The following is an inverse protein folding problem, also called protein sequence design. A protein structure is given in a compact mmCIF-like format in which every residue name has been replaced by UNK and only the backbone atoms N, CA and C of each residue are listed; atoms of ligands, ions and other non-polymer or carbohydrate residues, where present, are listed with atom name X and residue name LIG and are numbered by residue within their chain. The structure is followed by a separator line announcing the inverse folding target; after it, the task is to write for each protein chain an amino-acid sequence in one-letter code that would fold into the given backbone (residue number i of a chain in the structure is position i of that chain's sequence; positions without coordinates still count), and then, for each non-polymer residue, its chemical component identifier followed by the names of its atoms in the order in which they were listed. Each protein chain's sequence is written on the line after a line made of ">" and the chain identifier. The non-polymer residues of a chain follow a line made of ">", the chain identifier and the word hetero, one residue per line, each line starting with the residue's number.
data_IF_987169109408
#
_entry.id   IF_987169109408
#
_cell.length_a   1.000
_cell.length_b   1.000
_cell.length_c   1.000
_cell.angle_alpha   90.00
_cell.angle_beta   90.00
_cell.angle_gamma   90.00
#
_symmetry.space_group_name_H-M   'P 1'
#
loop_
_entity.id
_entity.type
_entity.pdbx_description
1 polymer ?
#
# COMPACT_ATOMS: atom_id res chain seq x y z
N UNK A 1 -29.05 -7.33 13.51
CA UNK A 1 -27.69 -7.86 13.74
C UNK A 1 -26.94 -7.28 14.69
N UNK A 2 -26.15 -7.60 15.51
CA UNK A 2 -25.44 -7.10 16.52
C UNK A 2 -24.29 -7.01 16.24
N UNK A 3 -23.58 -5.73 16.45
CA UNK A 3 -22.69 -5.63 16.09
C UNK A 3 -21.17 -6.60 16.43
N UNK A 4 -21.60 -7.95 17.39
CA UNK A 4 -20.47 -8.55 17.35
C UNK A 4 -20.28 -9.74 16.09
N UNK A 5 -21.07 -9.61 15.31
CA UNK A 5 -21.37 -10.64 14.46
C UNK A 5 -20.65 -9.72 13.18
N UNK A 6 -20.40 -8.72 12.81
CA UNK A 6 -18.71 -7.95 11.92
C UNK A 6 -17.74 -8.06 12.48
N UNK A 7 -17.62 -8.65 13.63
CA UNK A 7 -16.28 -8.65 14.19
C UNK A 7 -15.61 -9.96 13.58
N UNK A 8 -16.54 -11.03 14.08
CA UNK A 8 -16.37 -12.15 13.50
C UNK A 8 -15.97 -12.46 12.40
N UNK A 9 -16.56 -11.61 11.37
CA UNK A 9 -16.29 -11.90 9.86
C UNK A 9 -14.91 -11.78 9.46
N UNK A 10 -13.94 -10.85 10.90
CA UNK A 10 -12.61 -10.41 9.93
C UNK A 10 -11.80 -11.64 10.07
N UNK A 11 -11.78 -12.45 10.58
CA UNK A 11 -10.90 -14.05 10.83
C UNK A 11 -11.89 -14.93 10.01
N UNK A 12 -12.92 -15.62 10.18
CA UNK A 12 -13.04 -16.56 9.67
C UNK A 12 -13.58 -16.43 8.26
N UNK A 13 -13.81 -15.29 7.57
CA UNK A 13 -13.74 -15.15 5.96
C UNK A 13 -12.41 -15.62 5.30
N UNK A 14 -11.42 -15.91 5.78
CA UNK A 14 -10.02 -16.35 5.15
C UNK A 14 -10.29 -17.63 5.37
N UNK A 15 -10.77 -18.62 6.19
CA UNK A 15 -10.86 -20.01 6.47
C UNK A 15 -11.59 -20.82 5.06
N UNK A 16 -12.59 -19.53 4.55
CA UNK A 16 -13.38 -20.11 3.55
C UNK A 16 -12.63 -20.02 2.46
N UNK A 17 -12.15 -21.13 1.42
CA UNK A 17 -10.85 -21.27 0.19
C UNK A 17 -12.93 -20.80 -0.85
N UNK A 18 -12.06 -19.49 -1.91
CA UNK A 18 -12.22 -19.53 -3.31
C UNK A 18 -14.19 -18.75 -3.25
N UNK A 19 -13.52 -17.46 -3.88
CA UNK A 19 -14.73 -16.82 -4.18
C UNK A 19 -15.37 -16.09 -2.68
N UNK A 20 -15.15 -14.79 -1.53
CA UNK A 20 -16.44 -14.16 -1.78
C UNK A 20 -17.43 -13.83 -2.62
N UNK A 21 -18.43 -14.28 -2.90
CA UNK A 21 -19.41 -13.81 -3.83
C UNK A 21 -19.06 -12.78 -4.23
N UNK A 22 -18.97 -12.40 -5.69
CA UNK A 22 -18.76 -11.69 -6.26
C UNK A 22 -19.83 -10.43 -5.67
N UNK A 23 -20.86 -10.88 -5.58
CA UNK A 23 -22.10 -9.80 -4.99
C UNK A 23 -21.92 -9.16 -4.00
N UNK A 24 -20.89 -9.87 -2.80
CA UNK A 24 -20.72 -9.73 -1.37
C UNK A 24 -19.68 -7.85 -1.80
N UNK A 25 -18.84 -8.38 -2.70
CA UNK A 25 -17.48 -7.90 -2.47
C UNK A 25 -18.15 -6.37 -3.39
N UNK A 26 -18.43 -6.67 -4.22
CA UNK A 26 -19.22 -5.49 -4.52
C UNK A 26 -20.34 -4.49 -3.77
N UNK A 27 -20.90 -5.40 -3.42
CA UNK A 27 -21.88 -4.77 -1.96
C UNK A 27 -21.30 -4.01 -1.06
N UNK A 28 -20.35 -4.66 -0.45
CA UNK A 28 -19.05 -3.80 0.46
C UNK A 28 -18.66 -2.68 -0.13
N UNK A 29 -18.10 -2.67 -1.44
CA UNK A 29 -17.57 -2.03 -2.34
C UNK A 29 -18.31 -0.58 -2.31
N UNK A 30 -19.69 -0.74 -2.87
CA UNK A 30 -20.91 -0.10 -2.98
C UNK A 30 -21.17 0.93 -1.54
N UNK A 31 -21.06 -0.04 -0.22
CA UNK A 31 -21.86 0.63 0.98
C UNK A 31 -20.57 1.27 1.51
N UNK A 32 -19.41 1.61 1.08
CA UNK A 32 -18.02 1.99 1.97
C UNK A 32 -17.64 3.39 1.12
N UNK A 33 -17.15 4.19 1.77
CA UNK A 33 -16.66 5.70 1.19
C UNK A 33 -15.13 5.43 0.87
N UNK A 34 -14.80 6.24 -0.11
CA UNK A 34 -13.27 6.63 -0.65
C UNK A 34 -12.35 6.95 0.14
N UNK A 35 -11.48 6.69 0.12
CA UNK A 35 -10.27 7.42 1.25
C UNK A 35 -10.18 9.14 1.62
N UNK A 36 -10.53 9.72 0.46
CA UNK A 36 -10.42 11.03 0.58
C UNK A 36 -11.75 11.30 1.05
N UNK A 37 -13.05 10.54 1.26
CA UNK A 37 -14.49 11.27 1.67
C UNK A 37 -14.42 10.75 3.37
N UNK A 38 -13.09 10.43 3.90
CA UNK A 38 -12.88 9.83 5.48
C UNK A 38 -13.59 11.51 6.37
N UNK A 39 -12.60 12.18 6.03
CA UNK A 39 -13.43 13.57 7.08
C UNK A 39 -12.92 14.36 7.94
N UNK A 40 -11.36 13.43 8.06
CA UNK A 40 -9.95 14.52 8.84
C UNK A 40 -8.92 13.48 8.43
N UNK A 41 -7.52 13.80 8.86
CA UNK A 41 -6.17 13.11 8.68
C UNK A 41 -6.18 12.47 9.62
N UNK A 42 -6.82 12.45 10.70
CA UNK A 42 -6.70 11.36 11.93
C UNK A 42 -7.95 9.87 11.43
N UNK A 43 -9.12 10.46 11.12
CA UNK A 43 -9.73 9.15 10.75
C UNK A 43 -8.74 8.31 9.38
N UNK A 44 -8.88 9.30 8.67
CA UNK A 44 -7.92 9.01 7.34
C UNK A 44 -6.32 7.89 8.06
N UNK A 45 -5.58 8.64 8.81
CA UNK A 45 -4.19 7.69 9.50
C UNK A 45 -5.34 6.34 10.37
N UNK A 46 -6.36 6.16 10.96
CA UNK A 46 -6.67 5.03 11.68
C UNK A 46 -7.61 4.47 10.36
N UNK A 47 -8.19 4.71 9.09
CA UNK A 47 -8.38 3.60 8.44
C UNK A 47 -7.36 3.02 7.68
N UNK A 48 -6.35 4.03 7.24
CA UNK A 48 -5.01 3.56 6.59
C UNK A 48 -4.27 2.26 7.67
N UNK A 49 -4.08 3.10 8.51
CA UNK A 49 -3.84 1.85 9.63
C UNK A 49 -5.05 0.58 9.83
N UNK A 50 -5.95 0.67 9.80
CA UNK A 50 -6.96 -0.64 9.84
C UNK A 50 -6.94 -1.37 8.52
N UNK A 51 -6.78 -1.11 7.50
CA UNK A 51 -6.29 -1.81 6.39
C UNK A 51 -5.00 -2.46 5.94
N UNK A 52 -4.17 -1.40 6.78
CA UNK A 52 -2.92 -2.47 6.56
C UNK A 52 -2.68 -3.77 7.50
N UNK A 53 -3.11 -3.49 8.83
CA UNK A 53 -3.01 -4.38 9.27
C UNK A 53 -4.56 -5.41 9.27
N UNK A 54 -5.41 -4.96 8.44
CA UNK A 54 -6.17 -6.18 7.69
C UNK A 54 -5.68 -7.21 6.47
N UNK A 55 -4.66 -6.18 5.67
CA UNK A 55 -3.63 -6.88 5.03
C UNK A 55 -2.36 -8.20 5.79
N UNK A 56 -2.27 -7.73 6.79
CA UNK A 56 -1.31 -8.39 7.54
C UNK A 56 -2.08 -9.69 8.28
N UNK A 57 -3.19 -9.53 8.72
CA UNK A 57 -4.01 -10.94 9.11
C UNK A 57 -3.49 -11.81 8.04
N UNK A 58 -4.56 -11.38 6.84
CA UNK A 58 -4.84 -11.91 5.45
C UNK A 58 -3.36 -12.96 5.13
N UNK A 59 -2.05 -11.94 5.06
CA UNK A 59 -1.18 -12.68 4.92
C UNK A 59 -0.63 -13.64 5.82
N UNK A 60 -0.49 -13.39 6.89
CA UNK A 60 0.03 -13.78 8.43
C UNK A 60 -1.05 -15.09 8.70
N UNK A 61 -2.41 -15.33 8.30
CA UNK A 61 -3.17 -16.48 8.73
C UNK A 61 -3.65 -17.17 7.67
N UNK A 62 -3.39 -16.73 6.54
CA UNK A 62 -3.90 -17.40 5.68
C UNK A 62 -3.24 -16.91 3.72
N UNK A 63 -1.74 -16.85 3.82
CA UNK A 63 -0.59 -16.96 3.00
C UNK A 63 -1.33 -15.60 1.79
N UNK A 64 -2.15 -14.74 2.37
CA UNK A 64 -2.78 -14.58 0.94
C UNK A 64 -1.85 -12.87 0.67
N UNK A 65 -1.71 -13.22 -0.56
CA UNK A 65 -1.39 -11.64 -0.81
C UNK A 65 -2.11 -10.40 -1.52
N UNK A 66 -2.03 -9.34 -1.87
CA UNK A 66 -3.74 -8.26 -2.32
C UNK A 66 -3.33 -7.76 -3.46
N UNK A 67 -1.93 -7.85 -3.90
CA UNK A 67 -1.14 -7.70 -5.52
C UNK A 67 -1.40 -6.94 -6.34
N UNK A 68 -2.67 -5.98 -6.42
CA UNK A 68 -2.99 -4.83 -6.28
C UNK A 68 -3.93 -4.09 -5.98
N UNK A 69 -2.53 -3.01 -4.98
CA UNK A 69 -3.35 -1.97 -4.00
C UNK A 69 -3.49 -0.79 -4.70
N UNK A 70 -4.29 0.01 -4.22
CA UNK A 70 -4.06 1.41 -4.97
C UNK A 70 -5.30 2.12 -4.07
N UNK A 71 -5.31 3.16 -4.15
CA UNK A 71 -5.90 4.37 -3.61
C UNK A 71 -7.79 4.36 -3.37
N UNK A 72 -8.29 3.33 -4.20
CA UNK A 72 -9.05 3.37 -4.53
C UNK A 72 -9.90 1.51 -3.43
N UNK A 73 -9.00 0.68 -3.37
CA UNK A 73 -8.97 -0.38 -2.37
C UNK A 73 -9.29 0.02 -1.17
N UNK A 74 -8.47 0.96 -0.74
CA UNK A 74 -8.51 1.31 0.75
C UNK A 74 -9.99 1.82 0.69
N UNK A 75 -10.88 1.60 1.67
CA UNK A 75 -11.99 2.20 2.06
C UNK A 75 -12.41 2.22 3.39
N UNK A 76 -13.68 2.92 3.64
CA UNK A 76 -13.60 3.52 4.85
C UNK A 76 -15.14 2.84 5.14
N UNK A 77 -15.62 2.19 6.30
CA UNK A 77 -17.02 2.18 6.75
C UNK A 77 -17.05 3.06 7.90
N UNK A 78 -18.48 3.78 8.04
CA UNK A 78 -18.98 4.37 9.16
C UNK A 78 -18.85 3.26 9.78
N UNK A 79 -18.92 3.26 11.75
CA UNK A 79 -19.08 2.16 12.11
C UNK A 79 -20.16 2.94 13.60
N UNK A 80 -20.24 3.80 13.56
CA UNK A 80 -21.72 4.57 13.94
C UNK A 80 -22.38 5.75 13.18
N UNK A 81 -23.29 6.61 13.20
CA UNK A 81 -23.47 7.66 12.54
C UNK A 81 -23.15 8.91 13.78
N UNK A 82 -23.05 8.95 14.70
CA UNK A 82 -23.39 9.36 16.10
C UNK A 82 -21.85 9.85 16.25
N UNK A 83 -20.77 8.91 16.80
CA UNK A 83 -19.59 9.42 16.91
C UNK A 83 -18.39 9.95 15.68
N UNK A 84 -18.54 9.72 14.79
CA UNK A 84 -17.86 9.82 13.20
C UNK A 84 -16.32 8.56 13.21
N UNK A 85 -16.87 7.73 13.83
CA UNK A 85 -15.71 6.57 14.19
C UNK A 85 -15.95 5.72 12.74
N UNK A 86 -14.68 5.75 11.50
CA UNK A 86 -14.89 5.30 10.82
C UNK A 86 -13.20 3.93 11.11
N UNK A 87 -14.01 2.59 10.08
CA UNK A 87 -13.02 1.80 10.32
C UNK A 87 -12.79 1.43 8.86
N UNK A 88 -11.41 1.23 8.40
CA UNK A 88 -11.01 1.01 7.41
C UNK A 88 -11.05 -0.38 6.68
N UNK A 89 -11.22 -0.93 5.43
CA UNK A 89 -11.62 -2.41 5.08
C UNK A 89 -10.87 -1.86 3.81
N UNK A 90 -10.31 -3.11 3.44
CA UNK A 90 -9.77 -3.80 1.97
C UNK A 90 -10.66 -4.04 1.05
N UNK A 91 -10.46 -3.69 -0.10
CA UNK A 91 -11.46 -4.32 -0.88
C UNK A 91 -10.96 -5.26 -2.54
N UNK A 92 -11.69 -5.59 -3.51
CA UNK A 92 -11.14 -6.16 -4.45
C UNK A 92 -9.92 -7.00 -4.21
N UNK A 93 -10.49 -7.89 -3.63
CA UNK A 93 -9.77 -9.01 -3.26
C UNK A 93 -9.43 -9.98 -4.91
N UNK A 94 -10.55 -9.88 -5.71
CA UNK A 94 -10.39 -11.00 -6.54
C UNK A 94 -9.23 -11.50 -7.42
N UNK A 95 -7.94 -10.56 -7.29
CA UNK A 95 -6.74 -10.53 -7.62
C UNK A 95 -5.84 -10.89 -7.13
N UNK A 96 -6.15 -11.30 -5.21
CA UNK A 96 -5.61 -11.45 -4.40
C UNK A 96 -5.02 -13.31 -4.69
N UNK A 97 -3.73 -13.78 -4.33
CA UNK A 97 -3.20 -15.16 -4.55
C UNK A 97 -2.85 -15.55 -3.90
N UNK A 98 -2.79 -16.71 -3.37
CA UNK A 98 -2.03 -17.80 -2.20
C UNK A 98 -0.73 -18.09 -2.82
N UNK A 99 0.44 -17.21 -1.39
CA UNK A 99 1.94 -17.99 -1.66
C UNK A 99 1.90 -19.38 -1.81
N UNK A 100 2.10 -20.14 -2.63
CA UNK A 100 1.95 -21.24 -2.73
C UNK A 100 3.67 -21.73 -1.77
N UNK A 101 3.16 -23.14 -1.57
CA UNK A 101 4.17 -23.58 -0.71
C UNK A 101 5.37 -23.60 -1.29
N UNK A 102 6.19 -23.27 -2.67
CA UNK A 102 7.72 -23.54 -3.28
C UNK A 102 7.77 -21.41 -3.37
N UNK A 103 6.82 -20.67 -2.95
CA UNK A 103 6.90 -19.11 -2.83
C UNK A 103 6.86 -18.93 -4.37
N UNK A 104 6.31 -19.66 -5.11
CA UNK A 104 6.30 -19.71 -6.56
C UNK A 104 4.86 -18.84 -6.96
N UNK A 105 4.65 -17.49 -6.72
CA UNK A 105 3.67 -17.37 -7.28
C UNK A 105 3.48 -16.61 -8.50
N UNK A 106 2.42 -16.64 -9.51
CA UNK A 106 2.10 -16.46 -10.81
C UNK A 106 2.37 -15.06 -10.85
N UNK A 107 3.14 -14.80 -12.27
CA UNK A 107 3.29 -13.07 -12.78
C UNK A 107 1.85 -12.96 -12.49
N UNK A 108 1.34 -11.29 -12.33
CA UNK A 108 0.11 -10.92 -12.32
C UNK A 108 0.16 -10.29 -13.76
N UNK A 109 -0.89 -10.81 -14.64
CA UNK A 109 -1.56 -10.55 -15.92
C UNK A 109 -1.38 -9.13 -16.71
N UNK A 110 -0.31 -8.90 -17.92
CA UNK A 110 0.15 -7.50 -18.39
C UNK A 110 -1.65 -6.61 -18.28
N UNK A 111 -2.47 -7.19 -18.20
CA UNK A 111 -4.04 -6.63 -18.66
C UNK A 111 -4.61 -5.61 -17.97
N UNK A 112 -4.37 -5.42 -16.58
CA UNK A 112 -4.60 -5.13 -15.39
C UNK A 112 -3.85 -4.02 -14.59
N UNK A 113 -2.79 -3.06 -15.46
CA UNK A 113 -2.05 -2.31 -15.35
C UNK A 113 -1.81 -1.16 -15.03
N UNK A 114 -3.17 -0.48 -16.22
CA UNK A 114 -2.70 0.70 -16.02
C UNK A 114 -3.50 2.06 -15.09
N UNK A 115 -4.43 1.20 -13.88
CA UNK A 115 -4.78 2.03 -13.25
C UNK A 115 -4.03 2.04 -11.67
N UNK A 116 -3.17 1.20 -11.78
CA UNK A 116 -2.38 0.87 -10.20
C UNK A 116 -0.67 1.06 -10.91
N UNK A 117 -0.19 1.39 -11.68
CA UNK A 117 0.90 1.82 -11.99
C UNK A 117 1.80 3.08 -10.44
N UNK A 118 0.72 3.91 -10.81
CA UNK A 118 1.26 4.99 -9.36
C UNK A 118 1.74 4.41 -8.30
N UNK A 119 0.61 3.04 -7.71
CA UNK A 119 0.79 2.29 -6.91
C UNK A 119 2.08 1.30 -6.44
N UNK A 120 2.15 0.76 -7.80
CA UNK A 120 3.16 -0.37 -8.17
C UNK A 120 4.45 -0.38 -7.56
N UNK A 121 5.01 -1.26 -6.73
CA UNK A 121 6.80 -1.30 -6.56
C UNK A 121 7.39 -1.51 -7.69
N UNK A 122 8.41 -0.95 -7.53
CA UNK A 122 9.69 -0.97 -8.58
C UNK A 122 10.06 -2.38 -8.97
N UNK A 123 9.97 -3.29 -8.22
CA UNK A 123 10.42 -4.74 -8.03
C UNK A 123 9.39 -5.45 -9.49
N UNK A 124 8.48 -4.52 -9.70
CA UNK A 124 7.39 -5.38 -10.51
C UNK A 124 6.88 -4.05 -11.29
N UNK A 125 7.35 -3.50 -11.39
CA UNK A 125 7.57 -2.21 -12.84
C UNK A 125 8.81 -2.74 -14.34
N UNK A 126 9.71 -3.24 -13.67
CA UNK A 126 10.79 -3.61 -14.30
C UNK A 126 10.20 -5.27 -14.86
N UNK A 127 9.55 -5.52 -15.77
CA UNK A 127 9.46 -6.83 -16.43
C UNK A 127 10.82 -7.38 -17.23
N UNK A 128 11.68 -7.76 -16.96
CA UNK A 128 12.47 -9.01 -17.37
C UNK A 128 11.48 -10.31 -18.10
N UNK A 129 12.02 -10.76 -19.34
CA UNK A 129 11.61 -12.22 -19.17
C UNK A 129 10.56 -12.91 -18.64
N UNK A 130 10.73 -12.82 -17.32
CA UNK A 130 9.74 -13.56 -16.11
C UNK A 130 9.86 -12.34 -14.52
N UNK A 131 8.62 -11.71 -14.60
CA UNK A 131 8.70 -10.90 -13.17
C UNK A 131 8.39 -11.66 -12.06
N UNK A 132 9.58 -10.72 -11.12
CA UNK A 132 9.68 -11.58 -9.91
C UNK A 132 8.23 -12.12 -9.02
N UNK A 133 8.94 -13.14 -8.34
CA UNK A 133 7.41 -13.49 -7.44
C UNK A 133 6.86 -12.20 -6.69
N UNK A 134 5.77 -12.14 -6.06
CA UNK A 134 5.22 -10.45 -5.80
C UNK A 134 5.25 -10.91 -4.39
N UNK A 135 5.67 -10.24 -3.08
CA UNK A 135 5.84 -10.53 -1.87
C UNK A 135 5.08 -9.68 -0.98
N UNK A 136 5.32 -9.49 0.28
CA UNK A 136 4.81 -8.55 1.26
C UNK A 136 5.45 -7.17 1.10
N UNK A 137 6.79 -7.40 1.34
CA UNK A 137 6.97 -5.87 1.02
C UNK A 137 6.75 -4.87 -0.39
N UNK A 138 6.09 -5.70 -1.40
CA UNK A 138 5.75 -4.83 -2.45
C UNK A 138 4.54 -4.32 -1.83
N UNK A 139 3.69 -4.71 -1.35
CA UNK A 139 2.16 -4.39 -0.55
C UNK A 139 2.90 -3.75 -0.24
N UNK A 140 3.76 -3.48 0.76
CA UNK A 140 3.89 -2.28 1.79
C UNK A 140 4.48 -1.14 0.79
N UNK A 141 5.33 -1.84 -0.31
CA UNK A 141 5.78 -0.21 -0.89
C UNK A 141 4.52 0.51 -1.80
N UNK A 142 3.40 -0.47 -2.02
CA UNK A 142 2.12 0.41 -2.46
C UNK A 142 1.68 0.71 -1.07
N UNK A 143 1.75 0.99 -0.22
CA UNK A 143 0.61 1.46 0.65
C UNK A 143 1.37 2.52 0.98
N UNK A 144 3.20 2.72 1.02
CA UNK A 144 3.84 3.83 0.57
C UNK A 144 3.24 4.67 -0.35
N UNK A 145 3.17 4.35 -1.31
CA UNK A 145 3.04 5.16 -2.62
C UNK A 145 1.53 5.53 -2.48
N UNK A 146 0.78 5.22 -1.62
CA UNK A 146 -0.71 5.65 -1.61
C UNK A 146 -0.43 6.98 -0.45
N UNK A 147 -0.15 6.66 0.86
CA UNK A 147 0.04 7.41 1.75
C UNK A 147 0.94 8.63 1.08
N UNK A 148 1.47 8.74 0.02
CA UNK A 148 2.30 9.66 -0.61
C UNK A 148 0.99 10.65 -1.48
N UNK A 149 0.38 9.50 -2.42
CA UNK A 149 -0.44 10.16 -3.66
C UNK A 149 -1.91 10.81 -2.43
N UNK A 150 -1.64 10.57 -1.01
CA UNK A 150 -2.81 10.76 -0.17
C UNK A 150 -2.63 12.32 0.04
N UNK A 151 -1.18 12.12 1.08
CA UNK A 151 -0.53 13.97 0.77
C UNK A 151 -0.70 14.83 0.05
N UNK A 152 -0.97 14.50 -1.35
CA UNK A 152 -0.64 15.47 -2.72
C UNK A 152 -2.13 15.74 -3.03
N UNK A 153 -2.76 14.28 -3.19
CA UNK A 153 -4.22 14.56 -3.59
C UNK A 153 -5.18 14.77 -3.06
N UNK A 154 -5.76 14.35 -1.51
CA UNK A 154 -6.41 14.47 -0.47
C UNK A 154 -6.44 15.52 -0.17
N UNK A 155 -7.95 16.64 -0.19
CA UNK A 155 -8.48 17.42 0.66
C UNK A 155 -9.36 16.93 1.77
N UNK A 156 -8.91 16.48 3.04
CA UNK A 156 -9.63 15.70 4.24
C UNK A 156 -10.74 16.88 4.46
N UNK A 157 -10.93 18.12 4.61
CA UNK A 157 -11.48 19.64 5.28
C UNK A 157 -13.23 19.03 4.30
N UNK A 158 -12.44 19.18 2.85
CA UNK A 158 -13.74 19.06 1.53
C UNK A 158 -14.26 17.87 1.38
N UNK A 159 -13.54 16.82 1.81
CA UNK A 159 -13.67 14.63 1.46
C UNK A 159 -13.63 15.34 -0.25
N UNK A 160 -12.69 15.26 -0.78
CA UNK A 160 -12.67 15.39 -2.38
C UNK A 160 -10.83 14.97 -2.47
N UNK A 161 -11.11 14.78 -3.56
CA UNK A 161 -9.93 14.26 -4.47
C UNK A 161 -9.83 15.39 -5.45
N UNK A 162 -8.34 16.40 -4.86
CA UNK A 162 -7.95 17.24 -6.28
C UNK A 162 -7.42 17.07 -7.09
N UNK A 163 -8.57 18.20 -8.11
CA UNK A 163 -7.85 18.06 -9.57
C UNK A 163 -6.66 18.61 -9.54
N UNK A 164 -6.13 19.51 -8.91
CA UNK A 164 -4.67 20.04 -9.15
C UNK A 164 -4.00 19.39 -10.47
N UNK A 165 -3.29 20.60 -10.94
CA UNK A 165 -2.25 20.31 -11.82
C UNK A 165 -1.50 19.09 -11.54
N UNK A 166 -1.51 18.30 -12.21
CA UNK A 166 -0.50 16.84 -12.19
C UNK A 166 1.12 17.66 -11.74
N UNK A 167 1.09 17.20 -10.23
CA UNK A 167 2.75 17.18 -10.35
C UNK A 167 3.48 16.36 -11.44
N UNK A 168 4.31 16.40 -11.82
CA UNK A 168 4.88 16.08 -13.24
C UNK A 168 5.34 14.70 -12.72
N UNK A 169 6.28 14.72 -11.55
CA UNK A 169 6.88 13.67 -11.12
C UNK A 169 5.66 12.42 -10.37
N UNK A 170 4.42 12.94 -10.10
CA UNK A 170 2.94 11.96 -9.79
C UNK A 170 2.70 11.80 -10.48
N UNK A 171 1.91 12.43 -11.49
CA UNK A 171 1.04 11.74 -12.84
C UNK A 171 1.53 11.79 -14.06
N UNK A 172 2.60 12.33 -14.12
CA UNK A 172 3.42 12.02 -15.41
C UNK A 172 4.60 11.11 -15.33
N UNK A 173 5.66 10.87 -13.85
CA UNK A 173 6.46 9.67 -14.07
C UNK A 173 6.17 8.85 -13.75
N UNK A 174 4.83 8.54 -12.56
CA UNK A 174 4.15 7.56 -11.57
C UNK A 174 3.31 7.42 -12.27
N UNK A 175 2.60 7.90 -13.41
CA UNK A 175 1.87 7.09 -14.01
C UNK A 175 1.32 6.94 -15.34
N UNK A 176 2.99 6.88 -15.75
CA UNK A 176 3.42 6.61 -17.08
C UNK A 176 2.84 5.46 -17.64
N UNK A 177 2.83 5.31 -19.01
CA UNK A 177 3.19 3.79 -19.77
C UNK A 177 4.28 3.66 -19.21
N UNK A 178 5.42 4.33 -19.92
CA UNK A 178 6.46 3.70 -19.52
C UNK A 178 7.06 3.17 -18.53
N UNK A 179 6.70 1.81 -17.97
CA UNK A 179 7.20 1.29 -16.91
C UNK A 179 8.94 1.39 -16.19
N UNK A 180 9.14 1.48 -17.25
CA UNK A 180 11.01 1.66 -16.84
C UNK A 180 11.33 3.13 -16.26
N UNK A 181 10.38 4.05 -17.48
CA UNK A 181 10.56 5.67 -16.68
C UNK A 181 10.43 5.32 -15.34
N UNK A 182 8.83 5.11 -15.61
CA UNK A 182 8.38 5.15 -13.75
C UNK A 182 9.07 4.48 -12.65
N UNK A 183 9.69 3.21 -12.93
CA UNK A 183 10.26 2.23 -11.99
C UNK A 183 11.88 3.21 -11.60
N UNK A 184 12.10 3.81 -12.81
CA UNK A 184 13.91 4.96 -12.52
C UNK A 184 13.32 5.83 -11.64
N UNK A 185 11.48 6.85 -11.93
CA UNK A 185 11.63 7.61 -11.35
C UNK A 185 11.58 7.29 -9.72
N UNK A 186 10.84 6.34 -9.19
CA UNK A 186 10.38 6.27 -8.46
C UNK A 186 11.61 5.35 -7.34
N UNK A 187 12.81 5.35 -7.99
CA UNK A 187 13.76 4.64 -7.94
C UNK A 187 14.66 5.79 -7.18
N UNK A 188 14.59 6.54 -8.11
CA UNK A 188 15.58 7.83 -7.49
C UNK A 188 14.88 8.56 -6.11
N UNK A 189 13.63 8.65 -6.21
CA UNK A 189 12.84 8.72 -5.04
C UNK A 189 13.64 8.47 -3.64
N UNK A 190 13.36 6.90 -4.17
CA UNK A 190 13.52 5.94 -2.82
C UNK A 190 15.16 5.89 -2.56
N UNK A 191 16.53 6.20 -3.36
CA UNK A 191 17.34 6.00 -3.24
C UNK A 191 17.89 7.34 -2.94
N UNK A 192 17.58 8.66 -3.17
CA UNK A 192 18.45 9.81 -3.39
C UNK A 192 17.47 11.09 -2.03
N UNK A 193 17.96 11.19 -1.12
CA UNK A 193 17.23 12.29 0.00
C UNK A 193 17.33 13.63 -0.90
N UNK A 194 17.98 14.08 -1.72
CA UNK A 194 17.53 15.17 -1.73
C UNK A 194 16.47 15.27 -3.16
N UNK A 195 15.82 14.35 -4.22
CA UNK A 195 15.17 14.15 -4.63
C UNK A 195 13.76 14.22 -4.18
N UNK A 196 13.96 13.12 -2.97
CA UNK A 196 12.85 13.24 -2.01
C UNK A 196 12.60 14.47 -1.49
N UNK A 197 13.77 15.22 -0.98
CA UNK A 197 13.37 16.24 -0.48
C UNK A 197 12.51 17.43 -0.88
N UNK A 198 12.95 18.01 -2.50
CA UNK A 198 12.57 18.38 -3.65
C UNK A 198 10.78 18.24 -3.56
N UNK A 199 10.60 16.68 -3.10
CA UNK A 199 9.17 16.11 -4.03
C UNK A 199 8.58 16.32 -2.71
N UNK A 200 9.21 16.37 -1.34
CA UNK A 200 8.24 16.33 0.14
C UNK A 200 8.40 18.09 0.19
N UNK A 201 8.74 18.96 -0.24
CA UNK A 201 8.88 20.55 -0.19
C UNK A 201 7.72 20.70 -1.20
N UNK A 202 7.21 20.28 -2.14
CA UNK A 202 5.85 20.49 -2.75
C UNK A 202 4.39 20.24 -2.39
N UNK A 203 4.34 19.26 -1.13
CA UNK A 203 3.55 18.72 -0.21
C UNK A 203 2.79 19.91 -0.03
N UNK A 204 1.10 19.89 -0.43
CA UNK A 204 0.46 21.35 -0.35
C UNK A 204 0.24 21.21 1.08
N UNK A 205 -0.43 22.36 1.89
CA UNK A 205 -0.89 22.69 3.19
C UNK A 205 -1.99 21.39 3.78
N UNK A 206 -2.65 20.70 3.01
CA UNK A 206 -3.42 19.81 3.60
C UNK A 206 -2.82 18.15 3.83
N UNK A 207 -2.04 18.30 2.98
CA UNK A 207 -0.93 16.94 3.23
C UNK A 207 0.01 17.07 4.11
N UNK A 208 0.53 18.32 5.17
CA UNK A 208 1.94 18.50 6.22
C UNK A 208 2.03 17.42 7.04
N UNK A 209 0.55 17.25 7.49
CA UNK A 209 -0.11 16.33 8.42
C UNK A 209 0.87 15.19 8.43
N UNK A 210 0.85 14.88 6.93
CA UNK A 210 1.50 13.19 6.76
C UNK A 210 2.90 13.46 6.56
N UNK A 211 3.66 14.30 6.70
CA UNK A 211 4.78 14.30 6.38
C UNK A 211 5.91 13.56 7.61
N UNK A 212 5.63 13.52 8.60
CA UNK A 212 5.74 13.10 9.40
C UNK A 212 5.88 11.25 9.17
N UNK A 213 4.63 10.87 8.36
CA UNK A 213 4.44 9.41 8.40
C UNK A 213 5.74 9.29 7.26
N UNK A 214 5.48 10.14 5.74
CA UNK A 214 5.99 9.74 4.67
C UNK A 214 7.36 9.98 5.12
N UNK A 215 8.62 10.87 6.15
CA UNK A 215 9.58 10.89 6.00
C UNK A 215 9.96 9.77 7.02
N UNK A 216 9.31 8.78 8.23
CA UNK A 216 9.66 7.87 8.80
C UNK A 216 9.76 6.22 7.43
N UNK A 217 8.58 6.44 7.17
CA UNK A 217 8.31 5.46 6.28
C UNK A 217 9.32 5.25 4.71
N UNK A 218 9.46 6.84 4.01
CA UNK A 218 11.05 7.02 3.04
C UNK A 218 12.38 6.55 3.76
N UNK A 219 12.41 6.46 4.51
CA UNK A 219 14.03 6.15 5.56
C UNK A 219 14.07 4.47 5.80
N UNK A 220 12.94 3.85 5.98
CA UNK A 220 12.48 2.53 5.88
C UNK A 220 13.34 2.21 4.70
N UNK A 221 12.79 2.64 3.83
CA UNK A 221 12.35 1.89 1.71
C UNK A 221 13.95 2.38 1.62
N UNK A 222 14.59 3.41 2.40
CA UNK A 222 15.85 4.23 1.84
C UNK A 222 17.02 2.99 2.42
N UNK A 223 17.17 2.82 3.82
CA UNK A 223 17.64 1.95 4.87
C UNK A 223 17.70 0.19 3.84
N UNK A 224 16.48 -0.07 3.32
CA UNK A 224 16.27 -1.39 2.68
C UNK A 224 16.65 -1.35 1.27
N UNK A 225 16.50 -0.17 0.70
CA UNK A 225 17.83 -0.08 -0.85
C UNK A 225 19.31 -0.49 -0.26
N UNK A 226 19.57 0.71 0.20
CA UNK A 226 20.90 1.05 0.87
C UNK A 226 21.54 -0.58 1.25
N UNK A 227 20.87 -1.36 2.11
CA UNK A 227 21.83 -2.65 2.87
C UNK A 227 21.43 -3.27 1.23
N UNK A 228 20.50 -3.58 0.54
CA UNK A 228 20.35 -4.19 -0.51
C UNK A 228 21.79 -3.88 -1.30
N UNK A 229 21.88 -2.82 -1.75
CA UNK A 229 23.13 -2.08 -2.31
C UNK A 229 24.18 -2.58 -2.14
N UNK A 230 24.31 -2.23 -0.86
CA UNK A 230 25.60 -2.54 0.04
C UNK A 230 26.04 -4.31 0.06
N UNK A 231 24.70 -4.91 0.52
CA UNK A 231 25.18 -6.62 0.82
C UNK A 231 25.62 -7.34 -0.80
N UNK A 232 24.88 -6.62 -2.27
CA UNK A 232 25.69 -7.11 -3.46
C UNK A 232 26.75 -6.62 -4.06
N UNK A 233 27.62 -5.68 -3.11
CA UNK A 233 29.11 -5.03 -3.65
C UNK A 233 30.04 -5.83 -2.72
N UNK A 234 29.51 -5.79 -0.93
CA UNK A 234 30.72 -6.29 -0.69
C UNK A 234 30.02 -7.68 -0.10
N UNK A 235 29.12 -8.49 -0.27
CA UNK A 235 29.39 -9.82 0.43
C UNK A 235 28.15 -10.37 -0.67
N UNK A 236 28.78 -10.66 -2.03
CA UNK A 236 27.40 -11.38 -2.92
C UNK A 236 27.57 -12.73 -2.88
N UNK A 237 28.79 -13.47 -2.60
CA UNK A 237 28.01 -15.04 -1.81
C UNK A 237 27.33 -15.17 -1.01
N UNK A 238 27.16 -14.34 0.51
CA UNK A 238 26.27 -14.19 1.33
C UNK A 238 24.37 -14.33 0.91
N UNK A 239 23.50 -15.05 1.57
CA UNK A 239 22.20 -15.15 0.94
C UNK A 239 21.75 -14.17 1.83
N UNK A 240 21.20 -13.34 0.58
CA UNK A 240 20.46 -12.17 1.08
C UNK A 240 18.53 -12.72 1.14
N UNK A 241 18.29 -12.05 2.75
CA UNK A 241 17.10 -12.08 2.45
C UNK A 241 15.74 -11.18 1.93
N UNK A 242 15.42 -11.68 0.61
CA UNK A 242 14.84 -10.53 -0.78
C UNK A 242 13.42 -10.60 0.11
N UNK A 243 12.61 -11.86 0.82
CA UNK A 243 11.51 -11.27 1.64
C UNK A 243 11.37 -10.16 2.10
N UNK A 244 12.25 -9.93 3.39
CA UNK A 244 12.04 -8.75 4.33
C UNK A 244 13.24 -7.36 3.33
N UNK A 245 14.39 -7.80 2.54
CA UNK A 245 15.08 -7.03 2.35
C UNK A 245 15.94 -6.67 3.99
N UNK A 246 16.58 -8.09 4.06
CA UNK A 246 17.47 -8.03 5.24
C UNK A 246 16.58 -7.78 6.50
N UNK A 247 15.97 -8.15 6.59
CA UNK A 247 14.95 -7.76 7.82
C UNK A 247 14.03 -6.10 8.11
N UNK A 248 14.60 -5.55 6.88
CA UNK A 248 14.08 -4.27 6.93
C UNK A 248 12.44 -4.10 6.83
N UNK A 249 12.10 -4.81 5.80
CA UNK A 249 10.97 -4.62 5.14
C UNK A 249 10.24 -5.77 6.00
N UNK A 250 9.60 -5.67 7.31
CA UNK A 250 8.28 -6.15 7.81
C UNK A 250 7.17 -5.22 8.11
N UNK A 251 6.09 -5.98 8.26
CA UNK A 251 4.70 -5.31 8.90
C UNK A 251 5.32 -4.59 10.38
N UNK A 252 5.84 -5.25 11.02
CA UNK A 252 6.08 -4.20 12.72
C UNK A 252 7.05 -3.11 12.34
N UNK A 253 7.85 -3.10 11.60
CA UNK A 253 8.50 -2.04 11.34
C UNK A 253 8.34 -1.07 10.46
N UNK A 254 7.32 -1.22 9.52
CA UNK A 254 6.38 -0.21 8.82
C UNK A 254 5.85 0.57 9.50
N UNK A 255 5.01 -0.29 10.81
CA UNK A 255 3.53 0.14 12.10
C UNK A 255 4.74 1.01 13.02
N UNK A 256 6.06 0.62 13.23
CA UNK A 256 6.74 1.36 14.35
C UNK A 256 7.14 2.85 13.58
N UNK A 257 7.76 2.68 12.07
CA UNK A 257 7.27 4.08 11.27
C UNK A 257 6.18 4.61 10.93
N UNK A 258 5.18 4.59 11.24
CA UNK A 258 3.87 4.82 11.42
C UNK A 258 3.83 5.48 12.72
N UNK A 259 4.49 5.37 13.77
CA UNK A 259 4.84 5.50 15.38
C UNK A 259 2.68 5.18 16.05
N UNK A 260 2.75 3.77 15.52
CA UNK A 260 1.55 3.06 15.57
C UNK A 260 1.77 1.80 15.70
N UNK A 261 1.25 1.43 17.16
CA UNK A 261 1.56 -0.21 17.94
C UNK A 261 0.17 -1.15 17.16
N UNK A 262 0.56 -2.61 16.29
CA UNK A 262 -0.15 -2.90 15.91
C UNK A 262 -1.01 -3.61 16.93
N UNK A 263 -2.24 -3.85 16.40
CA UNK A 263 -3.38 -4.09 17.04
C UNK A 263 -3.34 -5.82 16.55
N UNK A 264 -2.54 -6.85 17.23
CA UNK A 264 -2.79 -8.59 16.88
C UNK A 264 -3.74 -8.71 17.80
#
# INVERSE_FOLDING_TARGET
>A
MTVERVHLLRVDLLESNSAMDNAENKWITQASGKLWEVGSIEAFQDVFVDCLEGHYHAFANSKVLHRVLSANNLRFRCTDNTSGKAKGILTDWDMASDVKANDDILPSTATHRTGTIPFMAIDLLIVNKRPPPHLFRHDLESFFYILVWAAFYYDFDKKERRETKPLPQLEEEWNNADLKGCANSKKGFLTDPDARNELFALVPLEGQSLLPWMNSVWLLFWKARYSRGTHVLMTPEAGWDDKTSGGVLTFENFMEALGRKPRL
#
